data_IF_664200580278
#
_entry.id   IF_664200580278
#
_cell.length_a   1.000
_cell.length_b   1.000
_cell.length_c   1.000
_cell.angle_alpha   90.00
_cell.angle_beta   90.00
_cell.angle_gamma   90.00
#
_symmetry.space_group_name_H-M   'P 1'
#
loop_
_entity.id
_entity.type
_entity.pdbx_description
1 polymer ?
#
# COMPACT_ATOMS: atom_id res chain seq x y z
N UNK A 1 18.90 -12.29 30.04
CA UNK A 1 19.56 -11.02 28.95
C UNK A 1 20.66 -11.47 28.24
N UNK A 2 21.65 -12.01 28.62
CA UNK A 2 22.53 -12.87 27.22
C UNK A 2 21.49 -13.86 26.73
N UNK A 3 21.15 -14.99 27.55
CA UNK A 3 20.48 -15.72 26.75
C UNK A 3 19.56 -15.25 25.78
N UNK A 4 18.11 -14.40 26.29
CA UNK A 4 17.29 -13.23 25.35
C UNK A 4 18.41 -12.80 24.10
N UNK A 5 19.28 -12.14 24.34
CA UNK A 5 20.28 -11.79 23.37
C UNK A 5 20.55 -12.68 21.90
N UNK A 6 21.12 -13.85 22.93
CA UNK A 6 21.50 -15.05 21.71
C UNK A 6 20.49 -15.53 21.30
N UNK A 7 19.53 -15.82 21.62
CA UNK A 7 17.90 -16.51 20.83
C UNK A 7 17.93 -15.42 19.84
N UNK A 8 18.02 -14.03 20.38
CA UNK A 8 17.36 -13.14 18.94
C UNK A 8 18.34 -12.68 17.52
N UNK A 9 19.68 -13.44 17.97
CA UNK A 9 21.52 -13.76 17.40
C UNK A 9 21.00 -14.75 16.40
N UNK A 10 20.24 -16.00 16.97
CA UNK A 10 20.18 -17.25 16.30
C UNK A 10 18.46 -17.35 15.39
N UNK A 11 17.95 -16.44 15.74
CA UNK A 11 16.45 -16.17 15.62
C UNK A 11 16.51 -15.28 14.33
N UNK A 12 17.48 -14.74 14.03
CA UNK A 12 17.38 -13.10 13.14
C UNK A 12 17.57 -13.73 11.84
N UNK A 13 18.10 -15.06 11.51
CA UNK A 13 17.79 -15.62 9.86
C UNK A 13 16.32 -15.40 9.14
N UNK A 14 15.83 -16.03 9.99
CA UNK A 14 14.30 -16.72 10.23
C UNK A 14 13.48 -15.17 10.12
N UNK A 15 13.88 -13.99 11.26
CA UNK A 15 13.52 -13.17 11.15
C UNK A 15 13.24 -12.06 9.65
N UNK A 16 14.29 -12.09 8.86
CA UNK A 16 15.59 -11.71 8.28
C UNK A 16 14.33 -12.13 6.75
N UNK A 17 14.21 -13.34 6.92
CA UNK A 17 13.36 -14.01 5.86
C UNK A 17 11.72 -13.45 5.50
N UNK A 18 11.28 -13.69 6.73
CA UNK A 18 9.86 -12.72 7.29
C UNK A 18 9.84 -11.54 6.03
N UNK A 19 11.00 -10.63 6.60
CA UNK A 19 11.01 -9.98 6.26
C UNK A 19 11.08 -9.43 4.61
N UNK A 20 11.66 -10.09 4.41
CA UNK A 20 11.72 -10.66 2.80
C UNK A 20 10.10 -10.73 2.39
N UNK A 21 9.03 -11.82 2.83
CA UNK A 21 8.14 -11.42 2.44
C UNK A 21 7.31 -10.52 2.87
N UNK A 22 7.63 -9.67 3.96
CA UNK A 22 6.64 -8.29 4.28
C UNK A 22 6.95 -7.20 3.07
N UNK A 23 8.32 -7.23 2.67
CA UNK A 23 9.07 -5.94 1.63
C UNK A 23 7.91 -7.06 0.54
N UNK A 24 8.33 -7.80 0.00
CA UNK A 24 7.44 -8.72 -1.52
C UNK A 24 5.70 -8.53 -1.33
N UNK A 25 5.12 -8.80 -0.13
CA UNK A 25 3.93 -8.10 -0.01
C UNK A 25 3.42 -6.81 -0.43
N UNK A 26 4.20 -6.17 0.09
CA UNK A 26 3.94 -4.99 0.16
C UNK A 26 4.65 -4.07 -1.06
N UNK A 27 5.39 -4.35 -1.58
CA UNK A 27 5.59 -4.04 -3.25
C UNK A 27 4.35 -4.06 -3.98
N UNK A 28 4.06 -5.49 -4.38
CA UNK A 28 2.90 -6.47 -5.08
C UNK A 28 1.36 -5.85 -4.48
N UNK A 29 1.29 -5.35 -3.12
CA UNK A 29 -0.15 -5.02 -2.88
C UNK A 29 0.07 -3.44 -3.35
N UNK A 30 0.98 -2.69 -2.85
CA UNK A 30 1.46 -1.54 -3.40
C UNK A 30 1.25 -1.34 -5.38
N UNK A 31 1.37 -2.37 -6.04
CA UNK A 31 1.61 -2.29 -7.26
C UNK A 31 0.47 -2.50 -7.95
N UNK A 32 -0.41 -3.68 -7.73
CA UNK A 32 -1.61 -3.61 -8.07
C UNK A 32 -2.37 -2.96 -7.37
N UNK A 33 -2.24 -2.74 -6.03
CA UNK A 33 -3.32 -1.62 -5.52
C UNK A 33 -3.40 0.07 -6.05
N UNK A 34 -1.66 0.29 -6.48
CA UNK A 34 -1.25 1.44 -7.81
C UNK A 34 -2.52 1.63 -8.79
N UNK A 35 -2.25 0.45 -9.50
CA UNK A 35 -2.97 0.29 -10.39
C UNK A 35 -4.70 0.45 -10.20
N UNK A 36 -4.81 -0.55 -9.74
CA UNK A 36 -6.27 -0.40 -9.52
C UNK A 36 -6.82 0.73 -9.38
N UNK A 37 -5.86 1.57 -8.32
CA UNK A 37 -6.82 2.74 -7.25
C UNK A 37 -6.30 3.75 -8.57
N UNK A 38 -5.78 3.40 -9.53
CA UNK A 38 -5.68 4.60 -10.52
C UNK A 38 -6.63 4.42 -11.24
N UNK A 39 -7.04 3.29 -12.13
CA UNK A 39 -8.20 3.05 -12.27
C UNK A 39 -9.43 3.39 -11.59
N UNK A 40 -10.59 3.35 -10.42
CA UNK A 40 -10.98 3.44 -9.16
C UNK A 40 -10.88 4.92 -9.47
N UNK A 41 -9.91 5.73 -9.40
CA UNK A 41 -10.19 7.65 -9.24
C UNK A 41 -10.64 8.11 -10.43
N UNK A 42 -10.33 7.39 -11.87
CA UNK A 42 -10.63 7.89 -12.97
C UNK A 42 -12.44 7.51 -13.26
N UNK A 43 -12.51 6.23 -12.56
CA UNK A 43 -14.12 5.78 -12.70
C UNK A 43 -15.55 6.98 -11.30
N UNK A 44 -14.18 7.42 -10.51
CA UNK A 44 -15.02 8.42 -9.65
C UNK A 44 -14.80 10.00 -10.09
N UNK A 45 -14.28 10.28 -11.15
CA UNK A 45 -14.29 11.61 -12.42
C UNK A 45 -15.11 11.45 -13.35
N UNK A 46 -15.36 10.02 -13.99
CA UNK A 46 -16.37 9.50 -14.84
C UNK A 46 -17.77 10.51 -14.99
N UNK A 47 -18.59 10.81 -15.86
CA UNK A 47 -19.30 11.86 -16.16
C UNK A 47 -20.91 10.76 -15.90
N UNK A 48 -20.31 9.13 -16.35
CA UNK A 48 -21.38 8.37 -16.52
C UNK A 48 -21.28 7.71 -15.10
N UNK A 49 -23.15 7.75 -14.78
CA UNK A 49 -23.05 7.81 -13.33
C UNK A 49 -22.89 6.44 -12.59
N UNK A 50 -23.58 5.52 -13.30
CA UNK A 50 -23.13 3.95 -13.55
C UNK A 50 -21.52 4.06 -13.04
N UNK A 51 -21.11 3.87 -13.96
CA UNK A 51 -19.20 3.86 -13.45
C UNK A 51 -18.89 4.45 -12.44
N UNK A 52 -19.58 5.84 -12.12
CA UNK A 52 -18.98 6.65 -10.86
C UNK A 52 -19.56 5.73 -9.84
N UNK A 53 -20.94 5.29 -9.68
CA UNK A 53 -21.59 4.50 -8.74
C UNK A 53 -20.65 3.20 -8.02
N UNK A 54 -20.25 2.44 -9.27
CA UNK A 54 -19.84 1.54 -8.79
C UNK A 54 -18.39 1.68 -8.35
N UNK A 55 -17.85 2.40 -8.52
CA UNK A 55 -16.27 2.89 -7.84
C UNK A 55 -16.30 3.78 -6.32
N UNK A 56 -17.74 4.05 -6.25
CA UNK A 56 -17.99 4.46 -5.02
C UNK A 56 -18.40 3.55 -4.41
N UNK A 57 -18.98 2.58 -4.76
CA UNK A 57 -19.64 1.28 -3.72
C UNK A 57 -18.39 0.42 -3.30
N UNK A 58 -17.24 0.31 -4.32
CA UNK A 58 -15.82 -0.49 -3.92
C UNK A 58 -15.30 0.18 -2.89
N UNK A 59 -14.65 2.07 -2.81
CA UNK A 59 -14.50 2.58 -2.11
C UNK A 59 -14.65 2.17 -0.36
N UNK A 60 -16.18 2.76 -0.72
CA UNK A 60 -17.18 2.70 0.28
C UNK A 60 -16.88 0.88 1.06
N UNK A 61 -16.85 0.00 0.37
CA UNK A 61 -16.47 -1.42 0.73
C UNK A 61 -15.37 -1.57 1.75
N UNK A 62 -14.52 -1.16 0.99
CA UNK A 62 -13.06 -1.54 1.25
C UNK A 62 -12.59 -0.44 2.48
N UNK A 63 -13.17 0.72 2.43
CA UNK A 63 -12.35 1.81 3.66
C UNK A 63 -13.25 1.33 4.33
N UNK A 64 -14.57 1.00 4.49
CA UNK A 64 -15.60 0.41 5.55
C UNK A 64 -15.59 -0.34 6.54
N UNK A 65 -14.90 -1.46 5.53
CA UNK A 65 -14.56 -2.69 6.64
C UNK A 65 -12.88 -2.90 6.97
N UNK A 66 -12.67 -3.78 8.01
CA UNK A 66 -11.51 -3.81 8.42
C UNK A 66 -10.62 -4.92 7.44
N UNK A 67 -8.77 -4.44 7.74
CA UNK A 67 -8.41 -5.43 6.70
C UNK A 67 -8.30 -6.99 6.91
N UNK A 68 -8.36 -6.97 8.07
CA UNK A 68 -7.99 -8.27 8.84
C UNK A 68 -9.60 -9.24 8.54
N UNK A 69 -10.44 -8.68 8.51
CA UNK A 69 -11.91 -9.20 8.09
C UNK A 69 -12.35 -9.48 6.50
N UNK A 70 -11.46 -8.64 5.44
CA UNK A 70 -11.40 -8.86 4.22
C UNK A 70 -9.97 -9.77 4.04
N UNK A 71 -9.07 -10.34 4.80
CA UNK A 71 -7.83 -11.00 4.23
C UNK A 71 -8.19 -12.78 4.88
N UNK A 72 -9.66 -12.75 5.95
CA UNK A 72 -10.31 -13.13 6.05
C UNK A 72 -11.20 -14.36 5.19
N UNK A 73 -11.89 -12.68 4.70
CA UNK A 73 -13.12 -13.68 3.84
C UNK A 73 -12.21 -13.99 2.61
N UNK A 74 -11.04 -13.42 2.09
CA UNK A 74 -10.17 -13.84 0.83
C UNK A 74 -9.91 -15.72 1.15
N UNK A 75 -8.86 -15.98 2.63
CA UNK A 75 -8.50 -17.20 2.66
C UNK A 75 -9.43 -18.29 3.23
N UNK A 76 -10.37 -17.68 4.35
CA UNK A 76 -10.95 -18.54 4.69
C UNK A 76 -12.67 -18.52 4.07
N UNK A 77 -13.09 -17.62 3.74
CA UNK A 77 -14.41 -17.32 2.91
C UNK A 77 -14.43 -18.07 1.73
N UNK A 78 -13.41 -17.55 0.47
CA UNK A 78 -13.93 -18.42 -0.49
C UNK A 78 -13.58 -19.93 -0.97
N UNK A 79 -13.09 -20.71 -0.28
CA UNK A 79 -12.66 -21.91 -0.11
C UNK A 79 -14.80 -22.93 0.03
N UNK A 80 -15.44 -21.54 0.44
CA UNK A 80 -16.55 -22.29 0.70
C UNK A 80 -17.85 -22.02 -0.73
N UNK A 81 -17.13 -21.24 -1.98
CA UNK A 81 -17.32 -20.87 -2.94
C UNK A 81 -16.57 -22.16 -4.02
N UNK A 82 -15.81 -23.14 -3.65
CA UNK A 82 -14.96 -24.19 -3.92
C UNK A 82 -13.45 -23.29 -4.85
N UNK A 83 -13.33 -22.20 -4.37
CA UNK A 83 -12.00 -21.17 -4.58
C UNK A 83 -10.98 -21.19 -3.30
N UNK A 84 -10.34 -22.10 -3.75
CA UNK A 84 -9.04 -22.22 -2.55
C UNK A 84 -7.79 -21.50 -3.00
N UNK A 85 -7.07 -20.41 -1.88
CA UNK A 85 -5.91 -20.03 -2.23
C UNK A 85 -5.18 -20.14 -0.82
N UNK A 86 -3.57 -20.14 -1.70
CA UNK A 86 -2.65 -20.22 -1.11
C UNK A 86 -2.37 -18.86 -0.04
N UNK A 87 -1.76 -18.74 1.13
CA UNK A 87 -1.53 -17.66 1.72
C UNK A 87 -1.65 -16.52 0.81
N UNK A 88 0.06 -16.76 0.27
CA UNK A 88 0.44 -15.35 -0.22
C UNK A 88 -0.38 -14.88 -1.11
N UNK A 89 -0.82 -15.55 -1.89
CA UNK A 89 -1.83 -15.05 -2.95
C UNK A 89 -3.41 -14.33 -2.56
N UNK A 90 -3.66 -15.24 -1.73
CA UNK A 90 -4.48 -14.24 -0.69
C UNK A 90 -4.58 -13.44 -0.11
N UNK A 91 -3.31 -12.96 0.32
CA UNK A 91 -2.94 -11.29 1.32
C UNK A 91 -2.39 -10.75 0.21
N UNK A 92 -1.84 -10.85 -0.86
CA UNK A 92 -1.37 -10.00 -1.74
C UNK A 92 -3.10 -9.82 -2.76
N UNK A 93 -3.83 -9.99 -2.78
CA UNK A 93 -5.48 -9.83 -3.33
C UNK A 93 -5.72 -8.84 -2.53
N UNK A 94 -6.08 -9.26 -0.81
CA UNK A 94 -6.43 -8.44 -0.23
C UNK A 94 -6.02 -7.05 0.34
N UNK A 95 -4.31 -7.04 0.27
CA UNK A 95 -3.77 -6.02 0.58
C UNK A 95 -3.70 -5.00 -0.64
N UNK A 96 -4.03 -5.73 -1.73
CA UNK A 96 -3.60 -5.25 -3.05
C UNK A 96 -5.47 -4.46 -2.99
N UNK A 97 -6.50 -4.81 -3.19
CA UNK A 97 -7.88 -4.33 -2.85
C UNK A 97 -8.31 -3.31 -1.90
N UNK A 98 -7.58 -3.98 -0.80
CA UNK A 98 -7.63 -2.83 0.14
C UNK A 98 -6.91 -1.84 -0.51
N UNK A 99 -5.71 -1.29 -0.96
CA UNK A 99 -4.75 0.05 -1.07
C UNK A 99 -5.37 0.40 -2.22
N UNK A 100 -5.93 0.10 -3.02
CA UNK A 100 -6.80 0.44 -4.46
C UNK A 100 -7.81 1.33 -3.87
N UNK A 101 -8.29 1.18 -2.85
CA UNK A 101 -9.62 1.84 -2.15
C UNK A 101 -9.26 3.52 -1.65
N UNK A 102 -7.76 2.99 -0.40
CA UNK A 102 -7.42 4.11 -0.22
C UNK A 102 -6.53 5.03 -1.35
N UNK A 103 -5.93 4.74 -2.15
CA UNK A 103 -4.89 4.99 -3.00
C UNK A 103 -5.46 5.81 -4.08
N UNK A 104 -6.92 5.39 -4.23
CA UNK A 104 -8.09 5.85 -5.27
C UNK A 104 -8.15 7.38 -5.12
N UNK A 105 -8.67 7.73 -4.22
CA UNK A 105 -8.81 8.74 -2.95
C UNK A 105 -7.85 9.55 -3.04
N UNK A 106 -6.51 9.20 -2.83
CA UNK A 106 -5.47 9.86 -2.64
C UNK A 106 -4.74 10.63 -3.95
N UNK A 107 -5.30 9.59 -5.37
CA UNK A 107 -4.97 10.01 -7.01
C UNK A 107 -6.32 10.98 -7.26
N UNK A 108 -7.18 10.86 -6.67
CA UNK A 108 -8.08 11.69 -7.18
C UNK A 108 -8.05 13.10 -6.60
N UNK A 109 -7.83 13.40 -5.41
CA UNK A 109 -7.39 14.36 -4.69
C UNK A 109 -6.56 15.16 -5.10
N UNK A 110 -5.34 14.38 -5.90
CA UNK A 110 -4.16 14.99 -6.14
C UNK A 110 -4.26 15.46 -7.65
N UNK A 111 -5.43 14.71 -8.10
CA UNK A 111 -5.81 15.22 -9.74
C UNK A 111 -6.34 16.40 -9.72
N UNK A 112 -7.39 16.31 -8.73
CA UNK A 112 -8.69 17.65 -8.15
C UNK A 112 -7.79 18.81 -7.68
N UNK A 113 -6.79 18.61 -7.27
CA UNK A 113 -5.90 20.11 -7.04
C UNK A 113 -5.37 20.31 -8.17
N UNK A 114 -5.31 20.23 -9.34
CA UNK A 114 -4.44 20.74 -10.08
C UNK A 114 -5.60 21.75 -11.05
N UNK A 115 -4.83 23.34 -11.11
CA UNK A 115 -5.80 24.19 -11.20
C UNK A 115 -6.41 23.99 -12.22
N UNK A 116 -7.87 24.90 -11.87
CA UNK A 116 -8.53 24.55 -13.18
C UNK A 116 -8.40 25.11 -14.38
N UNK A 117 -7.14 26.50 -14.74
CA UNK A 117 -7.02 27.64 -15.72
C UNK A 117 -6.26 26.75 -16.52
N UNK A 118 -5.69 25.43 -16.03
CA UNK A 118 -4.85 24.13 -16.91
C UNK A 118 -5.56 23.30 -17.69
N UNK A 119 -6.82 23.02 -17.19
CA UNK A 119 -7.85 22.56 -18.07
C UNK A 119 -8.33 23.47 -18.94
N UNK A 120 -8.94 24.54 -18.64
CA UNK A 120 -9.02 25.39 -20.15
C UNK A 120 -8.20 25.94 -20.68
N UNK A 121 -6.98 25.87 -20.39
CA UNK A 121 -5.85 26.24 -21.44
C UNK A 121 -5.93 25.51 -22.81
N UNK A 122 -5.87 24.19 -22.17
CA UNK A 122 -5.23 22.94 -22.42
C UNK A 122 -6.96 22.59 -23.67
N UNK A 123 -7.64 23.17 -23.32
CA UNK A 123 -9.01 23.77 -24.28
C UNK A 123 -8.98 24.29 -25.10
N UNK A 124 -8.10 25.39 -24.77
CA UNK A 124 -8.30 26.41 -25.44
C UNK A 124 -7.62 26.28 -26.48
N UNK A 125 -6.31 25.59 -26.55
CA UNK A 125 -5.79 25.65 -27.57
C UNK A 125 -6.37 24.00 -28.48
N UNK A 126 -7.63 23.90 -28.41
CA UNK A 126 -7.96 21.88 -29.01
C UNK A 126 -7.94 21.04 -28.60
N UNK A 127 -7.42 20.58 -27.48
CA UNK A 127 -6.74 19.76 -26.75
C UNK A 127 -8.24 18.67 -26.02
N UNK A 128 -8.84 17.13 -26.74
CA UNK A 128 -9.84 16.41 -25.26
C UNK A 128 -9.63 16.13 -24.48
N UNK A 129 -10.40 15.97 -23.87
CA UNK A 129 -10.36 15.83 -22.13
C UNK A 129 -9.24 14.80 -22.01
N UNK A 130 -9.08 13.79 -22.90
CA UNK A 130 -8.29 12.63 -22.63
C UNK A 130 -7.33 13.25 -22.96
N UNK A 131 -6.52 14.03 -23.83
CA UNK A 131 -5.12 14.48 -24.22
C UNK A 131 -5.02 15.38 -22.86
N UNK A 132 -5.67 16.22 -22.37
CA UNK A 132 -5.78 16.91 -21.24
C UNK A 132 -5.35 16.53 -20.22
N UNK A 133 -6.12 15.37 -19.87
CA UNK A 133 -5.98 14.69 -18.55
C UNK A 133 -4.49 13.90 -18.89
N UNK A 134 -3.85 13.24 -20.14
CA UNK A 134 -2.91 12.22 -20.30
C UNK A 134 -1.37 13.32 -19.99
N UNK A 135 -1.70 14.50 -20.52
CA UNK A 135 -0.56 15.29 -21.33
C UNK A 135 -0.54 16.40 -19.84
N UNK A 136 -1.41 17.00 -19.66
CA UNK A 136 -1.02 18.30 -18.43
C UNK A 136 -1.32 17.75 -17.35
N UNK A 137 -2.35 17.12 -17.01
CA UNK A 137 -2.81 16.65 -15.79
C UNK A 137 -1.95 16.37 -15.15
N UNK A 138 -2.13 14.61 -15.23
CA UNK A 138 -1.65 13.36 -14.61
C UNK A 138 0.30 13.29 -14.52
N UNK A 139 0.87 14.41 -15.21
CA UNK A 139 2.24 14.48 -14.71
C UNK A 139 2.54 15.53 -13.53
N UNK A 140 1.27 16.62 -13.48
CA UNK A 140 1.59 17.80 -12.10
C UNK A 140 0.85 16.86 -11.11
N UNK A 141 -0.01 16.06 -11.39
CA UNK A 141 -1.16 14.80 -10.02
C UNK A 141 -0.44 14.07 -9.27
N UNK A 142 0.86 13.41 -10.29
CA UNK A 142 1.30 12.07 -9.74
C UNK A 142 2.28 13.03 -8.95
N UNK A 143 3.27 14.31 -9.08
CA UNK A 143 4.00 15.16 -8.96
C UNK A 143 3.41 15.12 -6.82
N UNK A 144 2.08 15.40 -7.00
CA UNK A 144 1.82 15.95 -5.57
C UNK A 144 0.98 14.70 -5.25
N UNK A 145 0.81 13.89 -5.37
CA UNK A 145 0.32 12.34 -5.20
C UNK A 145 1.67 11.64 -4.60
N UNK A 146 2.79 12.00 -5.36
CA UNK A 146 3.89 11.00 -4.89
C UNK A 146 4.41 10.67 -3.30
N UNK A 147 3.99 11.95 -2.31
CA UNK A 147 3.91 12.05 -0.66
C UNK A 147 3.35 11.16 0.13
N UNK A 148 2.17 11.40 -0.32
CA UNK A 148 1.03 10.20 0.43
C UNK A 148 0.99 9.28 0.02
N UNK A 149 1.27 9.23 -1.42
CA UNK A 149 1.47 7.40 -1.68
C UNK A 149 2.28 6.89 -0.97
N UNK A 150 3.77 7.56 -1.05
CA UNK A 150 4.94 7.16 -0.24
C UNK A 150 4.59 6.73 1.41
N UNK A 151 3.65 7.71 2.00
CA UNK A 151 3.24 7.38 3.62
C UNK A 151 2.27 6.45 2.90
N UNK A 152 1.68 5.76 2.45
CA UNK A 152 0.50 4.43 2.09
C UNK A 152 1.36 3.45 2.33
N UNK A 153 2.30 3.52 1.35
CA UNK A 153 3.88 1.95 1.20
C UNK A 153 3.80 1.83 2.47
N UNK A 154 4.56 2.56 3.04
CA UNK A 154 5.08 2.87 4.83
C UNK A 154 4.39 1.86 5.29
N UNK A 155 2.78 2.62 5.69
CA UNK A 155 1.93 2.17 5.93
C UNK A 155 1.16 0.49 6.05
N UNK A 156 1.64 0.32 4.50
CA UNK A 156 0.98 -1.38 4.15
C UNK A 156 1.97 -2.17 4.44
N UNK A 157 3.22 -1.61 4.72
CA UNK A 157 4.69 -2.57 4.87
C UNK A 157 4.19 -3.11 6.83
N UNK A 158 4.03 -2.29 7.56
CA UNK A 158 3.07 -2.50 8.97
C UNK A 158 1.59 -3.39 8.84
N UNK A 159 0.82 -2.79 7.84
CA UNK A 159 -0.50 -3.47 7.58
C UNK A 159 -0.06 -5.29 7.85
N UNK A 160 0.89 -5.43 6.61
CA UNK A 160 1.29 -6.91 6.01
C UNK A 160 1.36 -8.07 7.32
N UNK A 161 1.42 -7.51 8.31
CA UNK A 161 1.50 -8.25 9.88
C UNK A 161 0.20 -8.99 10.30
N UNK A 162 -0.80 -8.08 9.49
CA UNK A 162 -2.04 -8.83 9.26
C UNK A 162 -2.08 -10.35 8.64
N UNK A 163 -1.10 -10.19 7.88
CA UNK A 163 -1.62 -11.70 6.73
C UNK A 163 -0.96 -12.43 7.35
N UNK A 164 -0.36 -12.57 9.24
CA UNK A 164 0.29 -13.41 9.88
C UNK A 164 -0.73 -14.10 10.57
N UNK A 165 -2.30 -13.78 10.15
CA UNK A 165 -3.36 -14.39 10.52
C UNK A 165 -3.87 -15.19 9.87
N UNK A 166 -3.41 -15.46 8.65
CA UNK A 166 -4.00 -15.88 7.62
C UNK A 166 -2.59 -16.97 7.60
N UNK A 167 -1.79 -17.16 7.97
CA UNK A 167 -0.96 -18.19 8.17
C UNK A 167 0.52 -17.84 6.68
N UNK A 168 0.41 -16.66 6.67
CA UNK A 168 1.55 -16.26 5.61
C UNK A 168 3.06 -16.15 6.52
N UNK A 169 3.68 -16.55 5.98
CA UNK A 169 5.49 -16.87 6.73
C UNK A 169 6.25 -14.89 6.96
N UNK A 170 5.36 -14.02 7.20
CA UNK A 170 5.97 -13.10 7.10
C UNK A 170 6.73 -12.72 8.15
N UNK A 171 7.43 -11.65 8.87
CA UNK A 171 8.13 -11.09 9.85
C UNK A 171 7.53 -11.20 10.73
N UNK A 172 5.97 -10.73 11.16
CA UNK A 172 5.59 -10.89 12.78
C UNK A 172 5.33 -12.37 12.96
N UNK A 173 4.75 -13.48 11.77
CA UNK A 173 4.32 -14.41 11.80
C UNK A 173 5.90 -15.85 12.20
N UNK A 174 7.15 -15.16 11.52
CA UNK A 174 8.31 -15.73 12.26
C UNK A 174 8.41 -15.31 13.70
N UNK A 175 8.11 -13.98 14.65
CA UNK A 175 8.21 -13.72 15.75
C UNK A 175 6.94 -14.72 16.06
N UNK A 176 6.24 -15.01 15.91
CA UNK A 176 5.24 -16.02 16.96
C UNK A 176 5.40 -17.13 16.37
N UNK A 177 6.03 -17.90 15.10
CA UNK A 177 6.27 -19.14 15.41
C UNK A 177 7.23 -19.63 16.65
N UNK A 178 8.38 -18.48 16.74
CA UNK A 178 9.73 -18.53 17.29
C UNK A 178 9.17 -18.69 18.59
N UNK A 179 7.97 -17.69 19.26
CA UNK A 179 7.60 -17.18 20.70
C UNK A 179 7.05 -18.91 21.00
N UNK A 180 6.32 -19.02 19.74
CA UNK A 180 5.34 -20.84 19.90
C UNK A 180 6.13 -21.70 20.36
N UNK A 181 7.99 -21.79 20.25
CA UNK A 181 8.24 -22.76 20.99
C UNK A 181 9.06 -22.06 21.71
N UNK A 182 9.71 -21.20 21.84
CA UNK A 182 10.69 -20.80 23.50
C UNK A 182 10.00 -20.12 24.32
N UNK A 183 8.83 -19.90 24.36
CA UNK A 183 7.79 -19.08 25.07
C UNK A 183 8.19 -17.60 25.66
N UNK A 184 9.55 -17.10 24.80
CA UNK A 184 10.07 -15.77 24.82
C UNK A 184 9.03 -14.68 24.27
N UNK A 185 8.19 -14.13 24.87
CA UNK A 185 7.07 -13.23 24.00
C UNK A 185 7.62 -12.11 23.81
N UNK A 186 7.88 -11.54 25.00
CA UNK A 186 8.70 -10.31 24.68
C UNK A 186 9.85 -9.72 23.94
N UNK A 187 10.54 -10.60 24.26
CA UNK A 187 11.83 -10.51 23.35
C UNK A 187 11.82 -10.70 21.77
N UNK A 188 11.05 -11.47 21.87
CA UNK A 188 10.79 -11.54 20.20
C UNK A 188 10.10 -10.95 19.69
N UNK A 189 8.94 -9.97 20.05
CA UNK A 189 7.71 -8.90 19.68
C UNK A 189 9.23 -7.95 19.86
N UNK A 190 9.40 -7.62 20.69
CA UNK A 190 10.35 -6.48 20.79
C UNK A 190 11.84 -6.64 19.06
N UNK A 191 12.06 -7.80 19.09
CA UNK A 191 12.91 -7.67 17.98
C UNK A 191 12.12 -7.36 16.43
N UNK A 192 11.13 -8.27 16.67
CA UNK A 192 9.96 -8.07 15.40
C UNK A 192 9.64 -6.36 15.00
N UNK A 193 9.44 -5.92 16.29
CA UNK A 193 9.45 -4.43 15.83
C UNK A 193 10.31 -3.21 15.87
N UNK A 194 11.63 -3.81 16.38
CA UNK A 194 12.58 -3.01 16.07
C UNK A 194 13.06 -3.12 14.36
N UNK A 195 12.85 -4.83 14.01
CA UNK A 195 13.06 -4.96 12.14
C UNK A 195 11.63 -4.11 11.50
N UNK A 196 10.62 -4.20 11.71
CA UNK A 196 9.50 -3.35 11.56
C UNK A 196 9.98 -2.19 11.54
N UNK A 197 10.64 -1.55 12.67
CA UNK A 197 11.01 0.29 12.74
C UNK A 197 12.09 0.63 11.73
N UNK A 198 13.11 -0.26 11.67
CA UNK A 198 14.38 -0.01 10.65
C UNK A 198 13.77 -0.42 8.80
N UNK A 199 13.11 -1.09 9.00
CA UNK A 199 12.42 -1.07 7.70
C UNK A 199 11.43 0.39 7.28
N UNK A 200 11.36 0.54 8.27
CA UNK A 200 9.82 1.85 8.18
C UNK A 200 11.04 3.12 7.71
N UNK A 201 11.74 3.43 8.92
CA UNK A 201 12.97 4.18 8.84
C UNK A 201 13.67 4.23 7.49
N UNK A 202 14.27 2.96 7.20
CA UNK A 202 14.86 3.34 5.76
C UNK A 202 13.86 3.85 4.89
N UNK A 203 12.56 3.32 5.04
CA UNK A 203 11.49 3.33 3.71
C UNK A 203 11.21 5.35 3.62
N UNK A 204 10.70 6.12 4.80
CA UNK A 204 11.04 7.26 5.13
C UNK A 204 12.20 8.23 4.65
N UNK A 205 13.49 7.49 4.81
CA UNK A 205 14.67 8.08 4.41
C UNK A 205 14.74 8.62 3.17
N UNK A 206 14.15 7.18 2.42
CA UNK A 206 14.80 7.00 0.91
C UNK A 206 13.16 8.11 0.49
N UNK A 207 11.71 8.16 1.45
CA UNK A 207 10.29 9.08 0.67
C UNK A 207 10.97 10.77 1.26
N UNK A 208 11.73 10.95 1.63
CA UNK A 208 12.14 12.28 1.93
C UNK A 208 13.53 12.39 0.89
N UNK A 209 13.87 11.77 0.59
CA UNK A 209 15.07 11.76 0.03
C UNK A 209 14.07 12.34 -1.66
N UNK A 210 13.48 11.69 -2.01
CA UNK A 210 12.89 11.38 -3.29
C UNK A 210 11.54 13.32 -3.34
N UNK A 211 11.27 13.43 -2.42
CA UNK A 211 10.24 14.50 -2.12
C UNK A 211 11.55 15.92 -2.16
N UNK A 212 12.47 15.92 -1.68
CA UNK A 212 13.22 16.55 -1.69
C UNK A 212 13.59 17.30 -2.69
N UNK A 213 13.85 16.07 -3.62
CA UNK A 213 14.03 15.85 -5.14
C UNK A 213 13.51 16.53 -6.01
N UNK A 214 12.09 16.56 -6.06
CA UNK A 214 10.89 16.71 -6.36
C UNK A 214 11.19 18.33 -6.16
N UNK A 215 10.41 18.70 -4.99
CA UNK A 215 10.77 20.31 -4.25
C UNK A 215 11.69 21.15 -4.65
N UNK A 216 12.71 20.44 -5.19
CA UNK A 216 14.30 21.35 -5.95
C UNK A 216 14.00 21.62 -7.01
N UNK A 217 12.99 21.14 -7.95
CA UNK A 217 12.61 21.62 -9.49
C UNK A 217 12.02 22.71 -9.48
N UNK A 218 10.86 23.11 -8.19
CA UNK A 218 9.99 23.99 -8.22
C UNK A 218 10.52 25.43 -7.50
N UNK A 219 11.84 25.25 -6.80
CA UNK A 219 12.75 26.67 -6.73
C UNK A 219 13.22 27.03 -7.71
N UNK A 220 13.52 26.84 -9.09
CA UNK A 220 14.51 26.76 -10.06
C UNK A 220 13.37 27.40 -11.12
N UNK A 221 12.56 28.49 -11.35
CA UNK A 221 11.92 28.97 -12.43
C UNK A 221 12.84 29.20 -13.40
N UNK A 222 13.29 28.63 -14.59
CA UNK A 222 13.82 28.73 -16.00
C UNK A 222 12.84 30.00 -16.17
#
# INVERSE_FOLDING_TARGET
MQESIQLVIDSLPYLLKGAVFTLQLSIGGMFFGLVLGFVLALMRMSPILPVRWLARFYISVFRGTPLIAQLFMIYYGLPQFGIELDPIPAAMIGLSLNTAAYTSETLRAAISSIDKGQWEAAASIGMTPWQTLRRAILPQAARVALPPLSNSFISLVKDTSLAATIQVPELFRQAQLITSRTLEVFTMYLAASLIYWVMATVLSALQNYFENQLNRQERDPK
#
